data_IF_687850486650
#
_entry.id   IF_687850486650
#
_cell.length_a   1.000
_cell.length_b   1.000
_cell.length_c   1.000
_cell.angle_alpha   90.00
_cell.angle_beta   90.00
_cell.angle_gamma   90.00
#
_symmetry.space_group_name_H-M   'P 1'
#
loop_
_entity.id
_entity.type
_entity.pdbx_description
1 polymer ?
#
# COMPACT_ATOMS: atom_id res chain seq x y z
N UNK A 1 -10.21 5.42 -11.01
CA UNK A 1 -8.60 5.39 -11.05
C UNK A 1 -8.64 4.40 -9.65
N UNK A 2 -7.92 3.18 -9.82
CA UNK A 2 -7.49 2.69 -8.33
C UNK A 2 -6.14 2.97 -7.61
N UNK A 3 -5.82 3.90 -7.97
CA UNK A 3 -4.44 4.36 -7.13
C UNK A 3 -5.25 5.29 -6.50
N UNK A 4 -5.62 6.46 -7.06
CA UNK A 4 -7.09 6.95 -6.16
C UNK A 4 -7.84 6.19 -5.08
N UNK A 5 -8.65 5.40 -5.83
CA UNK A 5 -9.38 4.59 -4.49
C UNK A 5 -8.87 3.93 -3.35
N UNK A 6 -7.38 3.43 -3.56
CA UNK A 6 -6.83 2.94 -2.67
C UNK A 6 -6.35 3.84 -1.64
N UNK A 7 -6.03 5.23 -2.12
CA UNK A 7 -5.97 6.08 -1.23
C UNK A 7 -6.41 6.66 -0.42
N UNK A 8 -7.64 6.70 -0.97
CA UNK A 8 -8.82 7.47 -0.04
C UNK A 8 -8.80 6.15 0.89
N UNK A 9 -9.17 5.24 0.73
CA UNK A 9 -9.29 3.79 1.77
C UNK A 9 -8.51 3.74 2.56
N UNK A 10 -6.83 3.84 2.68
CA UNK A 10 -6.01 3.84 3.27
C UNK A 10 -6.27 5.13 4.21
N UNK A 11 -6.32 6.01 3.67
CA UNK A 11 -6.41 7.27 4.45
C UNK A 11 -7.64 7.23 5.45
N UNK A 12 -8.57 7.04 4.80
CA UNK A 12 -9.70 6.76 6.25
C UNK A 12 -9.18 5.28 7.14
N UNK A 13 -8.26 4.51 6.98
CA UNK A 13 -7.91 3.48 7.82
C UNK A 13 -6.70 3.77 8.79
N UNK A 14 -5.66 4.51 8.07
CA UNK A 14 -4.65 4.71 8.90
C UNK A 14 -4.46 6.14 9.32
N UNK A 15 -3.39 6.22 10.47
CA UNK A 15 -3.58 7.45 10.93
C UNK A 15 -2.26 8.06 10.53
N UNK A 16 -1.80 8.21 9.57
CA UNK A 16 -0.39 8.43 9.10
C UNK A 16 -1.11 8.75 7.75
N UNK A 17 0.30 9.90 6.79
CA UNK A 17 -0.22 10.05 5.09
C UNK A 17 0.01 9.06 4.54
N UNK A 18 -0.94 9.41 3.88
CA UNK A 18 -1.07 7.77 2.53
C UNK A 18 -0.28 9.28 1.31
N UNK A 19 0.30 8.16 0.66
CA UNK A 19 1.01 9.96 -0.62
C UNK A 19 1.09 8.19 -2.17
N UNK A 20 1.22 9.31 -3.04
CA UNK A 20 1.06 8.12 -4.34
C UNK A 20 3.17 8.72 -5.14
N UNK A 21 3.88 9.67 -4.46
CA UNK A 21 4.73 9.88 -4.72
C UNK A 21 5.66 10.55 -3.25
N UNK A 22 6.93 10.24 -2.98
CA UNK A 22 7.30 10.68 -1.88
C UNK A 22 7.61 12.45 -1.79
N UNK A 23 7.15 12.98 -0.66
CA UNK A 23 7.17 14.32 -1.24
C UNK A 23 8.55 14.84 -0.50
N UNK A 24 10.18 15.46 -0.77
CA UNK A 24 10.85 15.65 -0.54
C UNK A 24 10.57 16.94 0.61
N UNK A 25 9.27 17.74 0.78
CA UNK A 25 9.07 18.68 1.59
C UNK A 25 8.39 18.05 2.95
N UNK A 26 8.49 16.54 3.15
CA UNK A 26 7.35 16.26 4.03
C UNK A 26 8.31 16.06 5.11
N UNK A 27 8.08 16.29 6.58
CA UNK A 27 8.73 16.16 7.30
C UNK A 27 8.04 14.98 8.54
N UNK A 28 6.98 14.30 7.70
CA UNK A 28 6.31 13.22 8.37
C UNK A 28 7.36 11.56 8.93
N UNK A 29 7.84 11.08 10.16
CA UNK A 29 8.70 10.10 10.06
C UNK A 29 8.11 8.77 9.20
N UNK A 30 6.63 8.87 9.98
CA UNK A 30 5.44 7.39 9.38
C UNK A 30 4.80 7.69 8.16
N UNK A 31 4.72 7.35 7.07
CA UNK A 31 4.24 7.55 6.31
C UNK A 31 4.37 6.32 5.14
N UNK A 32 3.28 6.32 3.81
CA UNK A 32 2.89 5.47 2.52
C UNK A 32 2.56 5.82 1.90
N UNK A 33 3.54 4.86 0.95
CA UNK A 33 3.11 5.34 -0.51
C UNK A 33 3.00 4.35 -1.14
N UNK A 34 2.10 4.44 -1.99
CA UNK A 34 1.36 3.66 -3.31
C UNK A 34 1.95 3.83 -4.77
N UNK A 35 2.32 3.06 -5.08
CA UNK A 35 2.77 2.93 -6.60
C UNK A 35 1.84 1.86 -7.61
N UNK A 36 1.54 2.30 -8.66
CA UNK A 36 0.99 1.39 -9.40
C UNK A 36 2.19 0.74 -10.69
N UNK A 37 3.00 -0.61 -10.17
CA UNK A 37 3.78 -1.02 -11.22
C UNK A 37 3.47 -2.01 -11.90
N UNK A 38 2.21 -2.56 -12.03
CA UNK A 38 2.09 -2.72 -13.35
C UNK A 38 0.39 -2.85 -13.67
N UNK A 39 -0.39 -3.97 -14.60
CA UNK A 39 -1.53 -3.72 -14.69
C UNK A 39 -1.55 -4.87 -15.65
N UNK A 40 -3.08 -5.53 -16.13
CA UNK A 40 -3.27 -6.29 -17.01
C UNK A 40 -4.83 -5.76 -17.42
N UNK A 41 -5.59 -6.61 -18.25
CA UNK A 41 -6.45 -6.74 -18.59
C UNK A 41 -7.31 -7.96 -18.74
N UNK A 42 -8.03 -9.30 -18.51
CA UNK A 42 -8.02 -10.80 -18.57
C UNK A 42 -9.58 -10.64 -18.29
N UNK A 43 -10.66 -10.86 -19.40
CA UNK A 43 -11.46 -11.27 -19.82
C UNK A 43 -12.36 -9.97 -19.27
N UNK A 44 -12.10 -8.83 -19.67
CA UNK A 44 -12.17 -6.92 -19.72
C UNK A 44 -12.72 -7.18 -18.17
N UNK A 45 -11.55 -7.86 -17.44
CA UNK A 45 -11.45 -7.63 -15.74
C UNK A 45 -10.17 -6.90 -15.27
N UNK A 46 -10.13 -5.82 -15.17
CA UNK A 46 -8.55 -4.77 -14.85
C UNK A 46 -8.42 -5.14 -13.92
N UNK A 47 -7.31 -5.92 -14.01
CA UNK A 47 -6.51 -6.20 -12.78
C UNK A 47 -4.84 -4.88 -12.73
N UNK A 48 -4.73 -4.58 -11.58
CA UNK A 48 -3.78 -3.99 -11.09
C UNK A 48 -2.38 -4.52 -10.12
N UNK A 49 -1.28 -4.44 -10.32
CA UNK A 49 0.01 -4.44 -9.19
C UNK A 49 0.56 -3.26 -8.52
N UNK A 50 0.30 -3.33 -7.09
CA UNK A 50 0.42 -2.07 -6.11
C UNK A 50 1.40 -2.20 -5.44
N UNK A 51 2.24 -1.26 -5.81
CA UNK A 51 3.26 -1.60 -4.44
C UNK A 51 3.00 -0.55 -3.46
N UNK A 52 3.26 -0.77 -2.06
CA UNK A 52 3.18 0.20 -1.14
C UNK A 52 4.30 -0.31 -0.54
N UNK A 53 4.81 1.20 0.03
CA UNK A 53 5.91 1.30 1.13
C UNK A 53 5.77 2.19 2.03
N UNK A 54 5.81 1.33 3.39
CA UNK A 54 5.08 1.39 4.43
C UNK A 54 6.86 2.10 5.28
N UNK A 55 6.62 3.92 5.46
CA UNK A 55 8.13 4.37 6.10
C UNK A 55 7.67 4.45 8.02
N UNK A 56 8.88 4.35 8.42
CA UNK A 56 8.88 4.54 9.66
C UNK A 56 10.16 4.89 10.41
N UNK A 57 9.92 5.79 11.57
CA UNK A 57 11.32 6.54 11.93
C UNK A 57 11.95 5.01 12.79
N UNK A 58 11.63 3.88 12.83
CA UNK A 58 12.63 2.84 13.01
C UNK A 58 12.06 1.64 12.06
N UNK A 59 13.34 0.17 12.08
CA UNK A 59 12.51 -0.98 11.49
C UNK A 59 11.20 -1.37 12.14
N UNK A 60 11.05 -1.48 13.33
CA UNK A 60 9.97 -1.61 13.94
C UNK A 60 8.53 -0.81 13.72
N UNK A 61 8.84 0.52 13.99
CA UNK A 61 7.66 1.08 13.35
C UNK A 61 7.29 0.94 11.63
N UNK A 62 8.16 0.44 10.95
CA UNK A 62 7.76 0.39 9.30
C UNK A 62 7.69 -1.08 9.31
N UNK A 63 7.77 -1.97 10.00
CA UNK A 63 7.47 -3.03 10.41
C UNK A 63 5.81 -3.15 10.62
N UNK A 64 5.84 -2.51 11.68
CA UNK A 64 4.19 -2.53 12.17
C UNK A 64 3.20 -1.86 11.37
N UNK A 65 3.54 -0.70 10.39
CA UNK A 65 3.04 0.07 9.56
C UNK A 65 2.80 -0.67 8.62
N UNK A 66 3.52 -1.77 7.95
CA UNK A 66 3.34 -2.56 6.73
C UNK A 66 2.43 -3.49 7.39
N UNK A 67 2.19 -4.13 8.41
CA UNK A 67 1.71 -5.22 9.29
C UNK A 67 -0.26 -4.49 9.37
N UNK A 68 -0.29 -3.12 9.79
CA UNK A 68 -1.23 -2.72 9.56
C UNK A 68 -2.26 -2.33 8.14
N UNK A 69 -1.01 -2.24 7.24
CA UNK A 69 -1.60 -2.03 5.61
C UNK A 69 -2.01 -3.36 5.19
N UNK A 70 -1.33 -4.50 5.59
CA UNK A 70 -1.57 -5.48 4.71
C UNK A 70 -2.99 -5.91 5.68
N UNK A 71 -3.07 -5.66 7.11
CA UNK A 71 -4.75 -6.40 7.69
C UNK A 71 -5.92 -5.33 7.42
N UNK A 72 -5.55 -4.25 6.56
CA UNK A 72 -6.89 -3.03 5.66
C UNK A 72 -6.80 -3.87 4.19
N UNK A 73 -5.57 -4.06 3.90
CA UNK A 73 -5.48 -4.46 1.93
C UNK A 73 -6.43 -6.17 1.99
N UNK A 74 -6.43 -7.12 3.36
CA UNK A 74 -6.35 -8.50 2.91
C UNK A 74 -7.67 -8.88 4.11
N UNK A 75 -7.99 -8.18 5.01
CA UNK A 75 -9.04 -8.46 5.75
C UNK A 75 -10.51 -8.07 5.17
N UNK A 76 -10.84 -9.33 4.79
CA UNK A 76 -12.17 -9.90 3.98
C UNK A 76 -13.77 -9.16 4.43
N UNK A 77 -13.49 -8.70 6.00
CA UNK A 77 -14.87 -8.18 6.98
C UNK A 77 -14.67 -7.15 6.22
N UNK A 78 -13.92 -6.01 6.73
CA UNK A 78 -12.85 -4.87 6.76
C UNK A 78 -11.88 -3.67 6.01
N UNK A 79 -11.58 -4.69 5.06
CA UNK A 79 -10.44 -4.91 4.05
C UNK A 79 -10.88 -4.20 2.83
N UNK A 80 -10.08 -4.05 1.75
CA UNK A 80 -10.23 -2.93 0.88
C UNK A 80 -11.20 -3.82 -0.18
N UNK A 81 -11.61 -5.08 -0.45
CA UNK A 81 -12.30 -6.01 -0.95
C UNK A 81 -13.88 -5.54 -0.13
N UNK A 82 -14.05 -4.53 0.56
CA UNK A 82 -15.12 -3.94 0.96
C UNK A 82 -15.36 -3.04 -0.18
N UNK A 83 -14.77 -2.34 -1.17
CA UNK A 83 -15.33 -1.33 -1.43
C UNK A 83 -15.50 -1.65 -2.70
N UNK A 84 -16.57 -1.58 -3.01
CA UNK A 84 -17.46 -1.64 -4.56
C UNK A 84 -16.50 -1.85 -5.85
N UNK A 85 -15.76 -1.26 -5.99
CA UNK A 85 -14.41 -1.04 -6.95
C UNK A 85 -13.89 -2.51 -7.29
N UNK A 86 -13.31 -2.89 -6.04
CA UNK A 86 -12.59 -3.96 -6.06
C UNK A 86 -13.34 -5.34 -5.47
N UNK A 87 -12.45 -5.99 -6.46
CA UNK A 87 -13.31 -7.60 -6.73
C UNK A 87 -12.28 -8.53 -5.73
N UNK A 88 -10.96 -8.34 -5.81
CA UNK A 88 -9.88 -9.60 -5.21
C UNK A 88 -8.83 -8.75 -4.97
N UNK A 89 -8.26 -9.17 -3.61
CA UNK A 89 -7.07 -8.42 -3.10
C UNK A 89 -5.91 -9.71 -2.99
N UNK A 90 -4.75 -9.73 -3.91
CA UNK A 90 -3.99 -10.95 -3.17
C UNK A 90 -2.76 -10.20 -2.90
N UNK A 91 -1.83 -10.96 -1.91
CA UNK A 91 -0.11 -10.58 -1.38
C UNK A 91 0.31 -11.40 -2.01
N UNK A 92 1.80 -10.52 -3.28
CA UNK A 92 2.60 -10.75 -4.00
C UNK A 92 3.99 -11.39 -2.79
N UNK A 93 3.90 -10.09 -2.26
CA UNK A 93 5.59 -10.28 -1.87
C UNK A 93 5.14 -9.73 -0.51
N UNK A 94 6.01 -9.52 0.26
CA UNK A 94 6.07 -8.54 1.51
C UNK A 94 7.70 -9.01 2.34
N UNK A 95 8.25 -7.74 2.23
CA UNK A 95 9.66 -7.69 2.71
C UNK A 95 10.17 -6.38 3.23
N UNK A 96 11.24 -6.47 3.73
CA UNK A 96 12.21 -4.91 4.28
C UNK A 96 12.85 -4.49 3.18
N UNK A 97 12.63 -3.19 2.89
CA UNK A 97 13.20 -2.45 1.74
C UNK A 97 14.14 -1.45 2.44
N UNK A 98 14.45 -0.98 3.31
CA UNK A 98 15.35 -0.74 4.03
C UNK A 98 16.79 -0.09 3.24
N UNK A 99 16.62 1.36 3.19
CA UNK A 99 17.93 1.76 2.28
C UNK A 99 19.07 1.86 3.10
N UNK A 100 19.67 1.25 3.62
CA UNK A 100 20.66 1.51 4.55
C UNK A 100 21.95 2.58 4.14
N UNK A 101 22.08 3.09 2.79
CA UNK A 101 22.48 3.97 3.17
C UNK A 101 22.23 5.95 3.63
N UNK A 102 20.63 5.75 3.44
CA UNK A 102 20.10 7.02 4.04
C UNK A 102 19.18 6.82 5.39
N UNK A 103 19.31 5.49 5.84
CA UNK A 103 19.07 4.95 7.27
C UNK A 103 17.26 4.95 7.23
N UNK A 104 16.47 5.09 6.15
CA UNK A 104 15.40 5.08 5.40
C UNK A 104 14.79 3.98 6.12
N UNK A 105 14.19 3.32 6.87
CA UNK A 105 13.82 2.15 7.23
C UNK A 105 12.23 2.09 6.66
N UNK A 106 12.22 0.74 5.60
CA UNK A 106 10.84 1.06 5.02
C UNK A 106 10.58 -0.66 4.86
N UNK A 107 9.38 -1.28 4.73
CA UNK A 107 8.69 -2.23 4.27
C UNK A 107 7.99 -2.46 2.88
N UNK A 108 8.15 -3.26 2.11
CA UNK A 108 7.49 -2.83 0.75
C UNK A 108 6.45 -4.72 0.46
N UNK A 109 5.46 -4.21 0.22
CA UNK A 109 4.59 -4.95 -0.18
C UNK A 109 3.79 -4.84 -1.55
N UNK A 110 3.65 -6.21 -2.03
CA UNK A 110 3.36 -6.08 -3.59
C UNK A 110 2.23 -6.95 -3.67
N UNK A 111 1.31 -6.34 -3.75
CA UNK A 111 -0.36 -6.73 -4.31
C UNK A 111 -0.82 -6.66 -5.39
N UNK A 112 -2.07 -7.59 -6.25
CA UNK A 112 -2.44 -8.04 -7.00
C UNK A 112 -3.70 -7.83 -6.92
N UNK A 113 -4.63 -6.74 -7.33
CA UNK A 113 -6.00 -6.03 -7.15
C UNK A 113 -6.61 -6.91 -8.68
N UNK A 114 -7.96 -7.09 -8.20
CA UNK A 114 -8.70 -7.45 -9.33
C UNK A 114 -10.16 -6.28 -8.98
N UNK A 115 -10.04 -5.10 -10.13
CA UNK A 115 -11.05 -4.08 -9.96
C UNK A 115 -11.78 -4.28 -11.06
N UNK A 116 -12.74 -3.07 -11.06
CA UNK A 116 -13.78 -2.75 -12.22
C UNK A 116 -13.95 -1.15 -12.82
#
# INVERSE_FOLDING_TARGET
>A
MIETILKKFLESKLSVPVLMEQDPKSTASQFVIIEKTGGAQKNHIPSAIMTIQSYGASKYEAAALNEEVKRWMLDGLEGLITVDEVSSVNLNSDYDFTDTTTKRYRYQAVYELTHY
#
